data_IF_658605810344
#
_entry.id   IF_658605810344
#
_cell.length_a   1.000
_cell.length_b   1.000
_cell.length_c   1.000
_cell.angle_alpha   90.00
_cell.angle_beta   90.00
_cell.angle_gamma   90.00
#
_symmetry.space_group_name_H-M   'P 1'
#
loop_
_entity.id
_entity.type
_entity.pdbx_description
1 polymer ?
#
# COMPACT_ATOMS: atom_id res chain seq x y z
N UNK A 1 2.50 -18.50 -12.76
CA UNK A 1 3.21 -17.79 -11.26
C UNK A 1 2.55 -16.37 -11.53
N UNK A 2 2.34 -15.62 -10.19
CA UNK A 2 1.70 -14.59 -10.33
C UNK A 2 2.95 -12.77 -9.60
N UNK A 3 3.37 -12.09 -9.69
CA UNK A 3 4.17 -11.42 -9.08
C UNK A 3 3.38 -10.14 -8.21
N UNK A 4 3.36 -10.30 -7.43
CA UNK A 4 2.82 -9.17 -6.33
C UNK A 4 3.87 -8.29 -5.74
N UNK A 5 3.27 -7.07 -5.60
CA UNK A 5 4.15 -6.06 -5.15
C UNK A 5 3.89 -5.40 -3.94
N UNK A 6 4.33 -5.44 -2.72
CA UNK A 6 4.54 -5.35 -1.53
C UNK A 6 5.51 -4.07 -0.86
N UNK A 7 4.39 -2.94 0.14
CA UNK A 7 5.11 -2.06 0.80
C UNK A 7 4.11 -2.02 1.88
N UNK A 8 4.66 -0.99 2.53
CA UNK A 8 3.86 -0.14 3.49
C UNK A 8 3.74 1.26 3.28
N UNK A 9 2.70 1.54 3.92
CA UNK A 9 2.37 3.36 4.03
C UNK A 9 2.02 3.65 5.31
N UNK A 10 2.38 4.87 5.81
CA UNK A 10 1.91 5.77 7.11
C UNK A 10 0.98 6.29 6.89
N UNK A 11 -0.22 6.52 7.69
CA UNK A 11 -1.60 7.62 7.33
C UNK A 11 -1.93 7.70 9.29
N UNK A 12 -1.42 9.31 9.28
CA UNK A 12 -2.27 10.25 10.04
C UNK A 12 -2.15 11.49 10.12
N UNK A 13 -2.15 11.92 11.74
CA UNK A 13 -2.69 13.25 11.74
C UNK A 13 -1.62 14.52 10.96
N UNK A 14 -0.46 13.74 11.32
CA UNK A 14 0.93 14.73 10.42
C UNK A 14 0.85 14.19 9.02
N UNK A 15 -0.51 13.89 8.61
CA UNK A 15 -0.68 13.47 7.16
C UNK A 15 0.02 14.90 5.71
N UNK A 16 -0.17 14.16 4.98
CA UNK A 16 0.43 14.70 3.45
C UNK A 16 -0.23 15.95 2.92
N UNK A 17 0.26 17.02 2.47
CA UNK A 17 -0.69 18.38 1.64
C UNK A 17 -0.27 18.28 -0.12
N UNK A 18 -1.76 18.19 -0.15
CA UNK A 18 -1.47 17.95 -1.79
C UNK A 18 -2.18 19.30 -2.23
N UNK A 19 -1.85 19.46 -3.64
CA UNK A 19 -2.64 20.71 -4.43
C UNK A 19 -4.00 20.23 -4.21
N UNK A 20 -4.88 21.52 -4.23
CA UNK A 20 -6.74 21.48 -4.43
C UNK A 20 -6.63 22.50 -5.49
N UNK A 21 -8.05 22.37 -5.95
CA UNK A 21 -8.43 23.27 -6.63
C UNK A 21 -8.95 24.42 -6.03
N UNK A 22 -8.60 25.63 -6.62
CA UNK A 22 -9.12 27.26 -5.77
C UNK A 22 -10.15 28.07 -7.08
N UNK A 23 -10.64 29.00 -6.72
CA UNK A 23 -10.73 30.21 -7.23
C UNK A 23 -9.28 30.65 -7.52
N UNK A 24 -9.54 31.60 -8.82
CA UNK A 24 -8.46 32.46 -9.04
C UNK A 24 -7.91 33.12 -8.25
N UNK A 25 -6.67 33.35 -8.06
CA UNK A 25 -6.63 34.47 -6.72
C UNK A 25 -6.66 34.13 -5.46
N UNK A 26 -7.26 33.27 -5.53
CA UNK A 26 -7.23 32.70 -3.92
C UNK A 26 -6.34 31.75 -3.37
N UNK A 27 -5.74 32.02 -1.70
CA UNK A 27 -5.16 30.91 -1.04
C UNK A 27 -5.82 29.82 -0.20
N UNK A 28 -6.20 28.94 -0.75
CA UNK A 28 -7.02 28.11 0.46
C UNK A 28 -6.03 27.76 1.38
N UNK A 29 -6.54 27.74 2.64
CA UNK A 29 -6.03 27.19 4.21
C UNK A 29 -5.81 25.80 4.12
N UNK A 30 -5.17 25.20 4.77
CA UNK A 30 -4.89 23.87 5.35
C UNK A 30 -4.55 23.67 6.56
N UNK A 31 -5.86 22.87 7.05
CA UNK A 31 -5.43 23.01 9.04
C UNK A 31 -4.17 21.89 8.44
N UNK A 32 -3.18 21.76 9.41
CA UNK A 32 -2.36 21.29 9.74
C UNK A 32 -1.98 20.53 11.09
N UNK A 33 -2.57 19.08 11.48
CA UNK A 33 -2.56 18.58 12.45
C UNK A 33 -1.02 17.99 13.11
N UNK A 34 -0.28 18.58 14.53
CA UNK A 34 0.90 18.34 15.07
C UNK A 34 1.08 17.23 16.21
N UNK A 35 -0.73 16.22 16.25
CA UNK A 35 -0.64 15.42 16.93
C UNK A 35 -0.36 13.84 16.42
N UNK A 36 0.15 12.89 16.84
CA UNK A 36 0.82 11.66 16.32
C UNK A 36 0.45 10.32 16.71
N UNK A 37 -1.14 10.14 16.38
CA UNK A 37 -1.91 9.18 16.13
C UNK A 37 -1.54 8.63 14.43
N UNK A 38 -1.60 7.81 14.30
CA UNK A 38 -1.58 6.86 12.96
C UNK A 38 -1.46 5.56 12.85
N UNK A 39 -2.05 5.39 11.57
CA UNK A 39 -1.72 3.57 11.19
C UNK A 39 -1.00 3.38 10.39
N UNK A 40 -1.01 1.86 9.80
CA UNK A 40 -0.53 2.28 8.73
C UNK A 40 -1.04 1.29 7.68
N UNK A 41 -1.18 1.41 6.45
CA UNK A 41 -1.63 0.22 5.82
C UNK A 41 -0.27 -0.49 4.61
N UNK A 42 -0.82 -2.03 5.15
CA UNK A 42 0.02 -2.88 4.23
C UNK A 42 -0.78 -3.34 3.23
N UNK A 43 -0.09 -2.80 1.81
CA UNK A 43 -0.60 -3.51 0.67
C UNK A 43 0.22 -4.08 -0.38
N UNK A 44 -0.65 -4.74 -1.33
CA UNK A 44 0.20 -5.38 -2.10
C UNK A 44 -0.80 -5.87 -3.37
N UNK A 45 0.46 -5.50 -4.59
CA UNK A 45 -0.77 -5.50 -5.91
C UNK A 45 0.18 -6.41 -7.09
N UNK A 46 -1.05 -7.19 -7.69
CA UNK A 46 -0.55 -8.00 -8.74
C UNK A 46 -1.35 -7.29 -9.52
N UNK A 47 -0.41 -6.66 -10.37
CA UNK A 47 -1.04 -6.18 -11.96
C UNK A 47 -1.42 -6.89 -12.87
N UNK A 48 -0.87 -7.77 -12.84
CA UNK A 48 -1.36 -9.05 -14.03
C UNK A 48 -3.14 -9.63 -13.53
N UNK A 49 -2.98 -9.69 -12.46
CA UNK A 49 -4.52 -10.34 -11.42
C UNK A 49 -5.55 -9.37 -11.72
N UNK A 50 -5.07 -7.83 -11.68
CA UNK A 50 -5.96 -6.59 -11.09
C UNK A 50 -6.85 -7.11 -9.74
N UNK A 51 -5.72 -7.49 -9.37
CA UNK A 51 -5.82 -8.22 -7.52
C UNK A 51 -5.09 -7.29 -6.87
N UNK A 52 -5.49 -7.63 -5.52
CA UNK A 52 -4.20 -6.26 -4.37
C UNK A 52 -4.59 -7.39 -3.01
N UNK A 53 -4.10 -6.96 -2.01
CA UNK A 53 -4.30 -7.65 -0.51
C UNK A 53 -3.83 -6.23 0.26
N UNK A 54 -4.33 -6.21 1.47
CA UNK A 54 -4.67 -5.08 2.03
C UNK A 54 -4.97 -5.25 3.67
N UNK A 55 -3.95 -4.82 4.52
CA UNK A 55 -4.31 -4.83 6.15
C UNK A 55 -4.30 -3.46 6.63
N UNK A 56 -4.95 -2.88 7.48
CA UNK A 56 -4.47 -1.57 8.39
C UNK A 56 -4.15 -2.32 9.45
N UNK A 57 -2.49 -1.72 9.97
CA UNK A 57 -2.19 -2.15 11.59
C UNK A 57 -1.74 -1.03 12.32
N UNK A 58 -1.94 -1.30 13.56
CA UNK A 58 -1.25 0.01 14.37
C UNK A 58 0.57 0.42 14.11
N UNK A 59 0.82 -1.16 13.67
CA UNK A 59 2.57 -0.95 13.87
C UNK A 59 2.80 -1.94 12.55
N UNK A 60 4.27 -1.30 12.33
CA UNK A 60 4.99 -2.24 11.38
C UNK A 60 6.14 -3.28 12.45
N UNK A 61 5.40 -4.50 12.04
CA UNK A 61 6.28 -5.62 12.68
C UNK A 61 6.27 -6.79 12.04
N UNK A 62 6.94 -7.42 12.55
CA UNK A 62 7.33 -9.28 11.98
C UNK A 62 5.92 -10.05 11.89
N UNK A 63 4.68 -9.62 12.72
CA UNK A 63 3.83 -10.43 13.24
C UNK A 63 2.42 -9.39 12.40
N UNK A 64 3.08 -8.36 12.17
CA UNK A 64 1.95 -7.76 11.06
C UNK A 64 1.96 -8.01 9.91
N UNK A 65 3.73 -8.27 9.63
CA UNK A 65 3.76 -8.34 7.64
C UNK A 65 3.71 -10.22 7.95
N UNK A 66 3.51 -11.00 8.62
CA UNK A 66 3.36 -12.80 8.71
C UNK A 66 1.99 -12.31 8.48
N UNK A 67 1.10 -11.37 9.06
CA UNK A 67 -0.54 -11.32 8.57
C UNK A 67 -0.78 -11.09 7.36
N UNK A 68 0.12 -10.18 6.67
CA UNK A 68 -0.35 -9.61 5.18
C UNK A 68 0.27 -10.97 4.21
N UNK A 69 1.20 -11.63 4.65
CA UNK A 69 1.92 -12.33 3.96
C UNK A 69 1.13 -13.59 3.41
N UNK A 70 0.24 -14.33 4.68
CA UNK A 70 -0.56 -14.66 4.89
C UNK A 70 -1.97 -14.35 3.47
N UNK A 71 -2.46 -12.81 4.19
CA UNK A 71 -3.53 -12.59 3.23
C UNK A 71 -3.31 -12.24 1.64
N UNK A 72 -1.92 -12.50 1.04
CA UNK A 72 -1.84 -11.92 -0.14
C UNK A 72 -1.40 -13.78 -0.51
N UNK A 73 -1.18 -14.86 0.38
CA UNK A 73 -1.72 -16.10 0.17
C UNK A 73 -2.70 -16.47 -0.38
N UNK A 74 -3.89 -16.48 0.69
CA UNK A 74 -5.46 -16.67 0.33
C UNK A 74 -5.89 -15.91 -1.12
N UNK A 75 -5.27 -14.78 -1.59
CA UNK A 75 -5.52 -14.02 -2.80
C UNK A 75 -4.99 -14.96 -3.97
N UNK A 76 -4.37 -16.27 -3.95
CA UNK A 76 -3.43 -16.60 -4.83
C UNK A 76 -4.22 -17.74 -4.80
N UNK A 77 -4.84 -18.16 -6.15
CA UNK A 77 -5.38 -19.08 -6.17
C UNK A 77 -4.62 -20.66 -6.07
N UNK A 78 -5.74 -21.51 -5.95
CA UNK A 78 -5.08 -22.86 -5.76
C UNK A 78 -4.17 -23.56 -7.10
N UNK A 79 -2.97 -24.07 -6.72
CA UNK A 79 -2.05 -24.50 -7.94
C UNK A 79 -1.57 -23.42 -8.85
N UNK A 80 -1.28 -22.25 -8.11
CA UNK A 80 -0.29 -21.39 -8.44
C UNK A 80 0.75 -20.94 -7.05
N UNK A 81 1.69 -20.22 -8.02
CA UNK A 81 2.68 -19.17 -7.05
C UNK A 81 2.81 -18.05 -7.21
N UNK A 82 3.06 -17.68 -5.99
CA UNK A 82 2.98 -15.87 -5.85
C UNK A 82 4.56 -15.85 -5.98
N UNK A 83 5.11 -15.03 -6.43
CA UNK A 83 6.15 -13.94 -6.26
C UNK A 83 6.09 -12.97 -5.33
N UNK A 84 6.26 -12.40 -4.49
CA UNK A 84 6.22 -11.64 -3.52
C UNK A 84 7.38 -10.14 -3.71
N UNK A 85 7.20 -9.16 -4.24
CA UNK A 85 8.59 -8.26 -4.92
C UNK A 85 8.30 -7.57 -3.65
N UNK A 86 9.62 -6.90 -2.66
CA UNK A 86 9.23 -6.14 -1.78
C UNK A 86 10.47 -5.27 -1.33
N UNK A 87 10.74 -4.19 -0.72
CA UNK A 87 12.03 -3.80 -0.27
C UNK A 87 12.80 -4.88 0.79
N UNK A 88 14.00 -4.07 1.28
CA UNK A 88 14.90 -4.45 2.55
C UNK A 88 14.92 -4.32 3.63
N UNK A 89 13.69 -4.05 4.38
CA UNK A 89 13.32 -2.87 5.78
C UNK A 89 13.08 -4.47 6.64
N UNK A 90 13.77 -3.67 7.57
CA UNK A 90 14.72 -4.67 8.87
C UNK A 90 13.41 -6.01 9.25
N UNK A 91 12.00 -5.71 8.78
CA UNK A 91 11.12 -6.60 10.03
C UNK A 91 11.00 -7.67 8.53
N UNK A 92 11.65 -7.32 7.10
CA UNK A 92 11.47 -8.34 6.56
C UNK A 92 12.46 -9.41 6.20
N UNK A 93 13.09 -9.22 7.39
CA UNK A 93 14.19 -9.96 7.37
C UNK A 93 13.79 -11.61 7.89
N UNK A 94 14.14 -12.65 6.76
CA UNK A 94 14.03 -13.91 6.80
C UNK A 94 13.56 -14.88 8.11
N UNK A 95 14.52 -14.64 9.11
CA UNK A 95 14.92 -15.57 10.30
C UNK A 95 13.84 -15.92 10.84
N UNK A 96 12.23 -15.10 11.24
CA UNK A 96 11.60 -15.47 11.77
C UNK A 96 9.72 -15.21 11.23
N UNK A 97 10.39 -14.87 10.11
CA UNK A 97 9.30 -15.34 8.84
C UNK A 97 8.86 -16.61 8.21
N UNK A 98 7.26 -17.11 8.71
CA UNK A 98 6.93 -18.49 8.27
C UNK A 98 6.18 -18.22 6.95
N UNK A 99 7.10 -18.29 5.84
CA UNK A 99 6.70 -18.01 4.21
C UNK A 99 5.80 -19.05 4.39
N UNK A 100 4.25 -18.89 3.38
CA UNK A 100 3.35 -19.65 2.82
C UNK A 100 4.09 -20.17 1.63
N UNK A 101 3.22 -21.61 1.69
CA UNK A 101 4.21 -23.01 0.63
C UNK A 101 3.71 -22.49 -0.59
N UNK A 102 3.07 -21.50 -1.36
CA UNK A 102 2.34 -20.84 -2.39
C UNK A 102 3.13 -19.35 -2.23
N UNK A 103 4.22 -19.02 -1.86
CA UNK A 103 5.04 -17.25 -1.91
C UNK A 103 6.45 -17.87 -2.02
N UNK A 104 6.87 -17.36 -2.73
CA UNK A 104 8.47 -17.13 -2.70
C UNK A 104 8.84 -15.83 -2.45
N UNK A 105 9.76 -14.89 -1.94
CA UNK A 105 10.17 -13.71 -1.41
C UNK A 105 11.17 -13.31 -2.25
N UNK A 106 11.32 -11.93 -3.50
CA UNK A 106 12.28 -11.40 -4.29
C UNK A 106 12.05 -10.06 -3.63
N UNK A 107 13.84 -10.05 -3.22
CA UNK A 107 13.86 -8.12 -2.28
C UNK A 107 14.25 -7.46 -3.92
N UNK A 108 14.16 -6.09 -3.44
CA UNK A 108 14.28 -4.98 -4.37
C UNK A 108 15.88 -4.91 -4.30
N UNK A 109 16.14 -4.40 -5.14
CA UNK A 109 17.59 -3.74 -5.29
C UNK A 109 17.51 -2.42 -4.09
N UNK A 110 18.42 -2.26 -3.36
CA UNK A 110 18.56 -1.21 -2.25
C UNK A 110 18.15 0.17 -3.01
N UNK A 111 17.34 0.93 -2.52
CA UNK A 111 17.03 2.47 -2.82
C UNK A 111 16.39 2.52 -4.34
N UNK A 112 15.45 1.69 -4.60
CA UNK A 112 14.82 1.26 -6.38
C UNK A 112 13.56 1.54 -5.95
N UNK A 113 12.61 2.59 -5.52
CA UNK A 113 11.09 2.80 -5.12
C UNK A 113 10.30 2.68 -6.19
N UNK A 114 11.39 3.37 -7.69
CA UNK A 114 10.68 3.62 -8.34
C UNK A 114 10.35 2.21 -9.43
N UNK A 115 10.81 0.76 -8.83
CA UNK A 115 10.40 -0.72 -9.43
C UNK A 115 9.64 -1.30 -8.27
N UNK A 116 8.69 -0.36 -7.68
CA UNK A 116 7.27 -1.13 -6.88
C UNK A 116 6.31 -0.24 -7.12
N UNK A 117 5.57 -0.70 -8.15
CA UNK A 117 4.41 -0.23 -8.09
C UNK A 117 3.21 0.22 -7.56
N UNK A 118 3.64 -0.09 -6.26
CA UNK A 118 2.86 -0.04 -5.03
C UNK A 118 2.85 0.97 -4.71
N UNK A 119 4.12 2.09 -4.87
CA UNK A 119 4.30 3.77 -4.36
C UNK A 119 3.15 4.50 -5.64
N UNK A 120 2.88 3.93 -6.82
CA UNK A 120 2.09 4.71 -7.29
C UNK A 120 0.47 4.48 -6.95
N UNK A 121 0.04 3.30 -6.45
CA UNK A 121 -0.60 3.00 -5.10
C UNK A 121 -0.74 4.01 -4.25
N UNK A 122 0.23 4.17 -3.59
CA UNK A 122 -0.11 4.91 -2.45
C UNK A 122 0.00 6.72 -2.51
N UNK A 123 0.57 7.07 -3.64
CA UNK A 123 0.58 8.41 -4.06
C UNK A 123 -0.78 8.58 -4.15
N UNK A 124 -1.83 7.54 -5.19
CA UNK A 124 -3.15 8.10 -5.55
C UNK A 124 -3.93 8.34 -4.56
N UNK A 125 -4.01 7.09 -3.08
CA UNK A 125 -4.52 6.74 -1.84
C UNK A 125 -4.35 8.38 -0.65
N UNK A 126 -3.07 8.62 -1.17
CA UNK A 126 -2.48 9.85 -0.52
C UNK A 126 -3.82 11.19 -1.34
N UNK A 127 -3.12 11.33 -2.82
CA UNK A 127 -3.65 12.59 -3.23
C UNK A 127 -5.37 12.96 -3.43
N UNK A 128 -6.36 11.77 -3.36
CA UNK A 128 -7.45 11.32 -3.84
C UNK A 128 -8.45 11.53 -2.48
N UNK A 129 -7.55 10.67 -1.64
CA UNK A 129 -8.58 10.56 -0.67
C UNK A 129 -8.11 10.82 0.89
N UNK A 130 -6.63 10.90 1.34
CA UNK A 130 -5.94 10.88 2.62
C UNK A 130 -5.50 12.60 2.75
N UNK A 131 -4.92 12.75 1.69
CA UNK A 131 -3.80 14.10 1.96
C UNK A 131 -5.31 15.22 2.38
N UNK A 132 -4.55 16.31 2.86
CA UNK A 132 -5.86 17.78 3.49
C UNK A 132 -6.86 17.40 4.53
N UNK A 133 -6.55 16.24 4.85
CA UNK A 133 -7.53 15.64 6.15
C UNK A 133 -6.91 16.37 7.64
N UNK A 134 -8.01 16.25 8.40
CA UNK A 134 -7.68 16.12 9.91
C UNK A 134 -8.50 14.99 10.38
N UNK A 135 -7.60 14.07 11.14
CA UNK A 135 -8.14 12.97 12.01
C UNK A 135 -8.30 13.49 13.50
N UNK A 136 -9.66 13.09 13.92
CA UNK A 136 -9.93 13.64 15.09
C UNK A 136 -9.73 12.23 15.98
N UNK A 137 -9.51 11.25 15.91
CA UNK A 137 -9.22 9.58 16.34
C UNK A 137 -8.45 8.64 15.83
N UNK A 138 -7.97 7.68 16.31
CA UNK A 138 -7.62 6.44 15.42
C UNK A 138 -8.77 5.84 14.85
N UNK A 139 -9.76 5.39 15.16
CA UNK A 139 -10.88 5.21 14.32
C UNK A 139 -11.55 5.96 13.09
N UNK A 140 -11.01 7.15 13.26
CA UNK A 140 -11.18 8.29 12.04
C UNK A 140 -10.06 8.11 11.00
N UNK A 141 -8.80 7.79 11.50
CA UNK A 141 -7.90 7.31 10.62
C UNK A 141 -8.29 6.31 10.06
N UNK A 142 -8.47 4.85 10.64
CA UNK A 142 -8.83 3.89 10.45
C UNK A 142 -10.25 3.46 9.03
N UNK A 143 -11.10 4.01 9.75
CA UNK A 143 -12.02 4.38 8.93
C UNK A 143 -11.71 4.98 7.13
N UNK A 144 -10.65 6.13 7.56
CA UNK A 144 -10.58 7.03 6.11
C UNK A 144 -9.73 5.69 5.32
N UNK A 145 -8.50 4.89 5.52
CA UNK A 145 -7.98 4.29 5.19
C UNK A 145 -8.91 2.96 4.69
N UNK A 146 -9.50 2.37 5.56
CA UNK A 146 -10.54 1.46 4.59
C UNK A 146 -11.37 1.68 3.50
N UNK A 147 -11.84 3.06 4.07
CA UNK A 147 -12.56 3.40 2.70
C UNK A 147 -11.35 4.23 1.06
N UNK A 148 -10.58 4.36 1.83
CA UNK A 148 -9.51 4.29 0.49
C UNK A 148 -8.98 3.42 0.57
N UNK A 149 -8.68 2.13 0.73
CA UNK A 149 -8.21 1.06 -0.03
C UNK A 149 -9.52 0.40 -0.12
N UNK A 150 -10.56 0.19 0.25
CA UNK A 150 -11.65 -0.50 -0.56
C UNK A 150 -12.21 0.32 -1.92
N UNK A 151 -11.96 1.71 -2.30
CA UNK A 151 -12.39 2.30 -3.03
C UNK A 151 -10.97 1.74 -4.43
N UNK A 152 -10.24 1.55 -4.02
CA UNK A 152 -9.46 1.68 -4.91
C UNK A 152 -8.82 -0.16 -5.60
N UNK A 153 -9.13 -1.24 -4.57
CA UNK A 153 -9.60 -2.38 -4.81
C UNK A 153 -10.24 -3.06 -5.55
N UNK A 154 -11.54 -2.13 -5.02
CA UNK A 154 -12.60 -2.58 -5.86
C UNK A 154 -12.80 -2.41 -7.54
N UNK A 155 -11.50 -1.78 -7.93
CA UNK A 155 -11.70 -1.09 -9.86
C UNK A 155 -10.28 -1.45 -9.91
N UNK A 156 -10.90 -2.72 -10.81
CA UNK A 156 -9.43 -3.55 -11.32
C UNK A 156 -8.98 -2.96 -12.45
N UNK A 157 -10.05 -1.97 -13.16
CA UNK A 157 -9.18 -0.80 -14.19
C UNK A 157 -8.27 0.89 -13.47
N UNK A 158 -8.83 0.76 -12.15
CA UNK A 158 -7.54 1.43 -11.62
C UNK A 158 -6.61 1.26 -11.39
N UNK A 159 -6.67 -0.33 -10.54
CA UNK A 159 -5.24 -1.40 -10.65
C UNK A 159 -4.68 -1.21 -11.75
N UNK A 160 -5.28 -1.95 -12.70
CA UNK A 160 -4.28 -1.83 -13.87
C UNK A 160 -3.59 -0.74 -14.31
N UNK A 161 -4.12 0.67 -14.17
CA UNK A 161 -4.05 1.71 -14.62
C UNK A 161 -2.76 2.62 -13.73
N UNK A 162 -2.94 1.99 -12.48
CA UNK A 162 -1.87 2.24 -11.61
C UNK A 162 -0.60 1.52 -12.07
N UNK A 163 -1.01 0.20 -11.40
CA UNK A 163 0.50 -0.43 -11.72
C UNK A 163 0.83 -1.47 -12.87
N UNK A 164 0.04 -1.23 -13.92
CA UNK A 164 0.95 -1.62 -15.03
C UNK A 164 1.92 -0.80 -15.65
N UNK A 165 3.46 -1.42 -15.24
CA UNK A 165 4.59 -0.89 -16.45
C UNK A 165 4.82 -1.92 -17.87
N UNK A 166 5.80 -1.33 -18.60
CA UNK A 166 5.88 -1.68 -19.87
C UNK A 166 7.40 -3.16 -19.29
N UNK A 167 7.96 -2.57 -18.74
CA UNK A 167 8.55 -3.81 -18.11
C UNK A 167 7.85 -5.04 -17.59
N UNK A 168 7.01 -4.81 -16.89
CA UNK A 168 6.21 -6.28 -16.16
C UNK A 168 5.69 -6.86 -16.80
N UNK A 169 5.33 -6.86 -17.93
CA UNK A 169 4.71 -7.58 -19.18
C UNK A 169 6.09 -8.50 -19.47
N UNK A 170 7.31 -8.32 -19.87
CA UNK A 170 8.15 -8.70 -20.21
C UNK A 170 8.64 -9.94 -18.99
N UNK A 171 8.07 -10.37 -17.98
CA UNK A 171 8.37 -11.29 -16.97
C UNK A 171 6.84 -12.36 -16.96
#
# INVERSE_FOLDING_TARGET
>A
MDIWFQDETRVGQQGSQTRIWAPKGTRPRIVKQQQYLYQYIFGAVCPKRQDCAGLILPQVNYDGFQKHLEEISFHIPQGRHGVVVMDRAGWHTKKKLSIPHNISILYLPPRAPELNPQEMVWQHLKDTYLANRTFSSLEDIVDACSNAWNAFSNSKKLISSLTTRHWIHLI
#
